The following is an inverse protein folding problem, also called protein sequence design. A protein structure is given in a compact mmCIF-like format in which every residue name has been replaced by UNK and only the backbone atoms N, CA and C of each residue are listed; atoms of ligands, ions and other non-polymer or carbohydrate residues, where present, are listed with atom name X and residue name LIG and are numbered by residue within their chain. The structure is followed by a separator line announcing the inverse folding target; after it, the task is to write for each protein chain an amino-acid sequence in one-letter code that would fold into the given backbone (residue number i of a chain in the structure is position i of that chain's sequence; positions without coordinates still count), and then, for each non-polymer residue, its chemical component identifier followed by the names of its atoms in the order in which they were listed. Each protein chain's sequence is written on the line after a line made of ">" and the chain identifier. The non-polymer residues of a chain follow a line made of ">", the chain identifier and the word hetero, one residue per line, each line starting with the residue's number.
data_IF_963916097497
#
_entry.id   IF_963916097497
#
_cell.length_a   1.000
_cell.length_b   1.000
_cell.length_c   1.000
_cell.angle_alpha   90.00
_cell.angle_beta   90.00
_cell.angle_gamma   90.00
#
_symmetry.space_group_name_H-M   'P 1'
#
loop_
_entity.id
_entity.type
_entity.pdbx_description
1 polymer ?
#
# COMPACT_ATOMS: atom_id res chain seq x y z
N UNK A 1 49.85 -64.66 10.59
CA UNK A 1 50.40 -63.20 9.98
C UNK A 1 50.29 -62.83 8.31
N UNK A 2 49.97 -62.29 7.96
CA UNK A 2 50.04 -61.40 6.59
C UNK A 2 49.63 -62.52 5.22
N UNK A 3 48.98 -61.88 4.79
CA UNK A 3 47.99 -62.19 3.40
C UNK A 3 48.13 -60.98 2.52
N UNK A 4 48.94 -60.58 1.88
CA UNK A 4 49.20 -59.96 0.50
C UNK A 4 48.84 -60.90 -0.71
N UNK A 5 48.19 -60.12 -1.67
CA UNK A 5 48.39 -60.37 -2.62
C UNK A 5 47.23 -59.43 -3.46
N UNK A 6 47.69 -58.58 -4.05
CA UNK A 6 46.51 -57.66 -4.81
C UNK A 6 46.45 -58.01 -6.34
N UNK A 7 45.16 -57.58 -6.87
CA UNK A 7 45.26 -57.74 -8.04
C UNK A 7 44.60 -57.96 -9.04
N UNK A 8 43.63 -58.77 -9.96
CA UNK A 8 43.10 -57.29 -11.13
C UNK A 8 41.86 -58.01 -11.92
N UNK A 9 41.07 -56.61 -11.61
CA UNK A 9 39.81 -56.62 -12.77
C UNK A 9 39.70 -57.42 -13.37
N UNK A 10 38.31 -57.91 -13.24
CA UNK A 10 37.46 -58.13 -14.73
C UNK A 10 35.74 -57.15 -14.73
N UNK A 11 36.10 -55.79 -15.07
CA UNK A 11 34.77 -54.83 -16.05
C UNK A 11 33.61 -55.85 -16.05
N UNK A 12 32.64 -55.89 -15.75
CA UNK A 12 31.46 -55.56 -16.01
C UNK A 12 30.24 -54.65 -16.04
N UNK A 13 30.54 -53.56 -16.64
CA UNK A 13 29.71 -52.78 -16.92
C UNK A 13 28.10 -52.33 -16.03
N UNK A 14 28.28 -51.57 -15.42
CA UNK A 14 27.63 -50.45 -15.00
C UNK A 14 26.66 -50.28 -15.51
N UNK A 15 25.59 -50.16 -16.09
CA UNK A 15 24.74 -49.10 -17.12
C UNK A 15 23.82 -48.44 -16.11
N UNK A 16 23.68 -46.85 -16.43
CA UNK A 16 23.26 -46.31 -15.64
C UNK A 16 21.69 -46.30 -15.62
N UNK A 17 20.98 -46.47 -14.97
CA UNK A 17 19.52 -46.65 -14.82
C UNK A 17 19.56 -44.72 -15.27
N UNK A 18 18.85 -44.85 -16.31
CA UNK A 18 18.21 -43.45 -17.15
C UNK A 18 17.64 -42.81 -16.03
N UNK A 19 18.38 -41.43 -15.81
CA UNK A 19 17.98 -40.21 -15.17
C UNK A 19 16.74 -39.77 -15.65
N UNK A 20 15.41 -40.64 -16.46
CA UNK A 20 14.62 -40.00 -16.99
C UNK A 20 13.49 -38.84 -16.12
N UNK A 21 13.66 -37.89 -15.38
CA UNK A 21 13.62 -37.20 -14.48
C UNK A 21 13.03 -35.51 -15.48
N UNK A 22 13.76 -35.26 -16.30
CA UNK A 22 14.16 -33.99 -16.86
C UNK A 22 13.50 -33.31 -18.49
N UNK A 23 12.67 -34.19 -18.76
CA UNK A 23 11.97 -33.67 -20.21
C UNK A 23 10.82 -33.47 -20.22
N UNK A 24 9.68 -33.43 -19.24
CA UNK A 24 8.23 -32.68 -19.25
C UNK A 24 7.82 -31.06 -19.05
N UNK A 25 8.87 -30.42 -18.57
CA UNK A 25 8.43 -28.70 -18.18
C UNK A 25 8.03 -27.76 -19.08
N UNK A 26 7.98 -28.33 -20.13
CA UNK A 26 7.52 -26.94 -20.88
C UNK A 26 6.25 -27.21 -21.79
N UNK A 27 5.58 -28.14 -21.68
CA UNK A 27 4.07 -28.09 -22.30
C UNK A 27 3.50 -27.89 -21.01
N UNK A 28 3.56 -28.61 -19.51
CA UNK A 28 2.13 -27.91 -18.54
C UNK A 28 2.27 -26.73 -18.09
N UNK A 29 3.69 -25.91 -18.11
CA UNK A 29 3.76 -24.25 -18.04
C UNK A 29 3.00 -23.35 -18.99
N UNK A 30 3.03 -23.87 -20.56
CA UNK A 30 1.73 -23.34 -21.15
C UNK A 30 0.31 -23.77 -21.04
N UNK A 31 -0.33 -24.81 -20.45
CA UNK A 31 -1.37 -24.68 -20.23
C UNK A 31 -1.70 -23.91 -19.37
N UNK A 32 -1.09 -23.67 -18.56
CA UNK A 32 -1.40 -22.90 -17.04
C UNK A 32 -0.93 -21.80 -17.77
N UNK A 33 -0.20 -20.87 -17.86
CA UNK A 33 -0.26 -19.86 -18.56
C UNK A 33 -1.37 -19.52 -19.62
N UNK A 34 -1.83 -20.14 -20.19
CA UNK A 34 -3.05 -20.13 -21.15
C UNK A 34 -4.63 -19.63 -20.27
N UNK A 35 -4.68 -20.70 -19.01
CA UNK A 35 -5.72 -20.67 -18.25
C UNK A 35 -5.70 -19.49 -17.24
N UNK A 36 -4.34 -19.33 -16.99
CA UNK A 36 -4.64 -17.48 -16.40
C UNK A 36 -4.55 -16.71 -16.93
N UNK A 37 -4.27 -16.82 -18.10
CA UNK A 37 -4.53 -15.14 -19.49
C UNK A 37 -5.66 -14.98 -19.87
N UNK A 38 -6.72 -16.73 -19.62
CA UNK A 38 -7.92 -16.20 -19.89
C UNK A 38 -8.87 -15.75 -18.86
N UNK A 39 -8.47 -16.10 -17.84
CA UNK A 39 -8.87 -15.71 -16.84
C UNK A 39 -9.24 -14.46 -16.17
N UNK A 40 -7.40 -13.76 -16.51
CA UNK A 40 -7.08 -12.57 -16.78
C UNK A 40 -8.33 -11.78 -17.66
N UNK A 41 -8.77 -12.17 -18.71
CA UNK A 41 -9.31 -11.36 -19.67
C UNK A 41 -10.69 -11.50 -19.49
N UNK A 42 -11.10 -12.68 -18.97
CA UNK A 42 -12.05 -12.48 -18.43
C UNK A 42 -12.62 -11.44 -17.33
N UNK A 43 -11.69 -10.87 -16.74
CA UNK A 43 -11.81 -10.01 -15.51
C UNK A 43 -11.92 -8.26 -15.87
N UNK A 44 -11.09 -8.72 -16.92
CA UNK A 44 -11.21 -6.78 -17.75
C UNK A 44 -11.94 -6.31 -18.65
N UNK A 45 -12.07 -5.24 -18.84
CA UNK A 45 -13.20 -4.51 -19.47
C UNK A 45 -12.38 -4.58 -21.32
N UNK A 46 -13.27 -4.43 -22.12
CA UNK A 46 -12.72 -4.85 -23.59
C UNK A 46 -11.54 -3.87 -23.82
N UNK A 47 -11.50 -2.59 -23.26
CA UNK A 47 -10.90 -1.32 -23.60
C UNK A 47 -9.23 -1.96 -23.31
N UNK A 48 -9.32 -2.43 -22.07
CA UNK A 48 -7.78 -2.67 -21.31
C UNK A 48 -7.84 -4.56 -21.70
N UNK A 49 -8.74 -5.35 -22.12
CA UNK A 49 -8.40 -6.35 -22.89
C UNK A 49 -7.89 -6.58 -24.22
N UNK A 50 -8.04 -5.37 -25.24
CA UNK A 50 -7.14 -4.93 -25.77
C UNK A 50 -5.47 -4.53 -26.05
N UNK A 51 -5.36 -3.96 -24.82
CA UNK A 51 -3.81 -3.74 -24.65
C UNK A 51 -2.70 -5.00 -23.83
N UNK A 52 -3.66 -5.78 -23.70
CA UNK A 52 -3.25 -7.18 -23.34
C UNK A 52 -3.28 -8.59 -24.06
N UNK A 53 -4.24 -8.63 -25.37
CA UNK A 53 -3.98 -9.37 -26.02
C UNK A 53 -3.30 -9.48 -27.00
N UNK A 54 -2.53 -10.61 -26.91
CA UNK A 54 -0.94 -10.38 -27.68
C UNK A 54 -0.22 -11.00 -27.04
N UNK A 55 -0.25 -10.88 -25.84
CA UNK A 55 0.91 -11.48 -24.83
C UNK A 55 1.11 -12.98 -24.56
N UNK A 56 2.32 -13.92 -24.85
CA UNK A 56 2.07 -15.26 -24.74
C UNK A 56 2.18 -15.78 -23.30
N UNK A 57 2.66 -14.75 -22.64
CA UNK A 57 3.10 -15.34 -20.71
C UNK A 57 1.83 -14.45 -19.97
N UNK A 58 1.30 -15.76 -19.15
CA UNK A 58 0.79 -14.87 -17.76
C UNK A 58 1.49 -13.73 -17.52
N UNK A 59 2.89 -13.86 -17.08
CA UNK A 59 3.91 -12.74 -16.65
C UNK A 59 3.69 -11.10 -17.35
N UNK A 60 3.93 -11.56 -18.84
CA UNK A 60 3.77 -10.40 -19.38
C UNK A 60 2.83 -9.75 -19.34
N UNK A 61 1.73 -10.47 -19.73
CA UNK A 61 0.14 -10.04 -19.81
C UNK A 61 0.01 -9.17 -17.79
N UNK A 62 0.23 -9.79 -17.32
CA UNK A 62 0.35 -8.78 -15.55
C UNK A 62 1.46 -7.77 -16.11
N UNK A 63 2.50 -7.80 -16.15
CA UNK A 63 3.27 -6.75 -16.04
C UNK A 63 2.98 -5.04 -17.27
N UNK A 64 2.44 -5.55 -17.70
CA UNK A 64 1.79 -4.68 -18.83
C UNK A 64 0.48 -4.46 -18.42
N UNK A 65 -0.55 -4.97 -17.53
CA UNK A 65 -1.90 -4.33 -16.72
C UNK A 65 -0.94 -3.25 -15.01
N UNK A 66 0.21 -4.15 -14.49
CA UNK A 66 0.57 -3.43 -13.64
C UNK A 66 1.04 -1.76 -14.21
N UNK A 67 1.73 -1.79 -15.22
CA UNK A 67 2.64 -0.98 -16.03
C UNK A 67 1.07 0.20 -16.26
N UNK A 68 -0.26 -0.34 -16.80
CA UNK A 68 -1.23 0.86 -17.60
C UNK A 68 -1.63 1.04 -16.35
N UNK A 69 -1.90 0.21 -14.98
CA UNK A 69 -2.39 1.01 -13.84
C UNK A 69 -1.60 1.75 -12.61
N UNK A 70 -0.05 1.37 -12.94
CA UNK A 70 0.76 2.16 -11.93
C UNK A 70 0.71 3.24 -11.90
N UNK A 71 0.53 4.22 -13.18
CA UNK A 71 0.20 5.77 -13.20
C UNK A 71 -0.95 6.07 -12.69
N UNK A 72 -1.64 5.58 -12.93
CA UNK A 72 -3.13 5.67 -12.23
C UNK A 72 -3.32 5.41 -10.74
N UNK A 73 -3.07 4.09 -10.38
CA UNK A 73 -2.50 3.96 -8.50
C UNK A 73 -1.60 5.55 -8.05
N UNK A 74 -1.02 5.58 -8.71
CA UNK A 74 0.43 6.66 -8.22
C UNK A 74 -0.12 8.18 -8.21
N UNK A 75 -1.24 7.95 -9.79
CA UNK A 75 -1.82 9.71 -9.32
C UNK A 75 -2.94 10.13 -8.15
N UNK A 76 -3.34 8.77 -8.14
CA UNK A 76 -4.79 8.44 -7.17
C UNK A 76 -3.57 8.43 -5.65
N UNK A 77 -2.85 8.01 -5.24
CA UNK A 77 -1.79 8.12 -4.13
C UNK A 77 -1.48 10.04 -4.18
N UNK A 78 -1.09 9.93 -5.50
CA UNK A 78 -0.98 11.69 -4.93
C UNK A 78 -1.94 12.42 -4.55
N UNK A 79 -3.10 12.19 -5.37
CA UNK A 79 -4.39 13.20 -4.80
C UNK A 79 -4.88 13.09 -3.48
N UNK A 80 -4.64 11.51 -3.04
CA UNK A 80 -5.15 11.70 -1.20
C UNK A 80 -4.09 12.42 -0.49
N UNK A 81 -2.65 12.58 -0.80
CA UNK A 81 -1.94 13.09 -0.47
C UNK A 81 -2.28 14.63 -0.33
N UNK A 82 -2.83 15.16 -1.77
CA UNK A 82 -3.15 16.61 -1.61
C UNK A 82 -4.21 16.68 -1.18
N UNK A 83 -5.13 16.18 -0.99
CA UNK A 83 -6.61 16.46 -0.48
C UNK A 83 -5.62 16.45 1.21
N UNK A 84 -5.21 15.67 1.73
CA UNK A 84 -4.68 15.41 2.72
C UNK A 84 -3.89 17.07 3.24
N UNK A 85 -2.95 17.21 2.58
CA UNK A 85 -2.29 18.72 2.75
C UNK A 85 -2.89 19.76 2.43
N UNK A 86 -4.19 20.17 1.97
CA UNK A 86 -5.38 21.00 1.60
C UNK A 86 -6.47 21.09 2.44
N UNK A 87 -6.57 19.78 3.14
CA UNK A 87 -7.51 20.39 3.97
C UNK A 87 -7.80 21.55 4.74
N UNK A 88 -8.93 21.87 5.24
CA UNK A 88 -9.06 23.44 6.11
C UNK A 88 -10.33 22.95 6.66
N UNK A 89 -10.69 23.20 8.40
CA UNK A 89 -11.82 23.09 8.66
C UNK A 89 -12.57 24.09 8.54
N UNK A 90 -13.06 25.49 7.34
CA UNK A 90 -13.83 25.93 6.94
C UNK A 90 -14.74 26.09 7.30
N UNK A 91 -15.89 25.74 6.78
CA UNK A 91 -17.62 25.83 7.58
C UNK A 91 -17.82 23.94 8.41
N UNK A 92 -17.08 23.54 8.16
CA UNK A 92 -17.16 22.03 9.04
C UNK A 92 -16.87 22.22 11.09
N UNK A 93 -17.49 21.62 11.33
CA UNK A 93 -17.49 21.48 12.72
C UNK A 93 -15.85 21.20 13.11
N UNK A 94 -15.84 21.42 14.29
CA UNK A 94 -14.35 20.59 15.07
C UNK A 94 -14.19 19.16 15.01
N UNK A 95 -15.07 18.44 15.31
CA UNK A 95 -15.45 17.34 15.66
C UNK A 95 -15.24 16.72 13.38
N UNK A 96 -15.89 17.28 13.34
CA UNK A 96 -16.25 17.13 11.51
C UNK A 96 -14.75 17.16 10.63
N UNK A 97 -13.68 18.09 11.42
CA UNK A 97 -13.02 18.49 10.81
C UNK A 97 -11.94 17.79 11.26
N UNK A 98 -11.45 17.10 12.17
CA UNK A 98 -10.63 15.93 13.20
C UNK A 98 -11.47 15.01 12.22
N UNK A 99 -12.35 14.34 11.91
CA UNK A 99 -12.70 13.17 11.17
C UNK A 99 -12.08 12.77 9.96
N UNK A 100 -12.08 13.80 9.38
CA UNK A 100 -12.21 14.17 8.21
C UNK A 100 -10.57 13.74 7.64
N UNK A 101 -10.19 14.68 8.70
CA UNK A 101 -8.33 14.19 8.48
C UNK A 101 -7.87 12.70 8.87
N UNK A 102 -8.55 12.36 10.15
CA UNK A 102 -8.42 10.53 10.49
C UNK A 102 -8.83 10.14 9.25
N UNK A 103 -9.81 9.98 8.49
CA UNK A 103 -10.20 8.90 7.33
C UNK A 103 -9.40 9.44 6.24
N UNK A 104 -8.86 10.50 5.82
CA UNK A 104 -7.81 10.54 4.95
C UNK A 104 -6.81 9.98 5.11
N UNK A 105 -6.01 9.84 6.82
CA UNK A 105 -5.02 9.18 7.12
C UNK A 105 -5.19 7.96 7.03
N UNK A 106 -6.17 7.33 7.16
CA UNK A 106 -6.51 6.14 7.68
C UNK A 106 -6.73 5.20 6.02
N UNK A 107 -7.19 6.25 5.09
CA UNK A 107 -7.14 5.68 3.41
C UNK A 107 -5.28 5.36 3.21
N UNK A 108 -4.77 6.77 3.43
CA UNK A 108 -3.44 6.36 2.92
C UNK A 108 -2.85 5.08 3.75
N UNK A 109 -3.26 5.35 5.18
CA UNK A 109 -2.24 4.08 5.77
C UNK A 109 -2.67 2.96 5.00
N UNK A 110 -4.15 2.77 4.92
CA UNK A 110 -4.57 0.98 4.23
C UNK A 110 -3.85 1.10 2.39
N UNK A 111 -3.07 1.85 2.26
CA UNK A 111 -2.75 1.92 0.74
C UNK A 111 -0.89 1.84 1.11
N UNK A 112 -0.49 1.55 2.15
CA UNK A 112 0.99 1.78 2.89
C UNK A 112 1.42 3.24 2.68
N UNK A 113 0.91 3.81 2.82
CA UNK A 113 1.02 5.51 2.43
C UNK A 113 0.83 6.27 4.21
N UNK A 114 1.22 5.61 4.95
CA UNK A 114 0.67 6.17 6.09
C UNK A 114 1.44 7.44 6.86
N UNK A 115 0.77 7.95 7.13
CA UNK A 115 1.03 9.70 7.86
C UNK A 115 1.53 9.98 9.02
N UNK A 116 2.51 10.65 9.72
CA UNK A 116 3.13 9.84 10.52
C UNK A 116 2.22 11.25 11.82
N UNK A 117 1.51 10.55 12.99
CA UNK A 117 0.76 11.83 13.79
C UNK A 117 1.16 12.57 14.02
N UNK A 118 2.96 13.24 13.80
CA UNK A 118 3.22 14.74 14.40
C UNK A 118 2.02 15.40 12.85
N UNK A 119 2.40 14.83 11.56
CA UNK A 119 1.86 15.43 10.29
C UNK A 119 0.67 15.84 9.89
N UNK A 120 -0.38 14.34 10.87
CA UNK A 120 -1.62 14.84 10.92
C UNK A 120 -2.16 16.16 12.24
N UNK A 121 -1.38 16.24 13.33
CA UNK A 121 -1.20 17.24 13.99
C UNK A 121 -0.89 18.74 13.68
N UNK A 122 0.22 18.44 12.76
CA UNK A 122 0.83 19.69 11.63
C UNK A 122 -0.37 20.42 10.86
N UNK A 123 -1.13 19.58 9.84
CA UNK A 123 -2.19 19.41 9.54
C UNK A 123 -3.24 19.99 10.16
N UNK A 124 -3.79 19.13 11.18
CA UNK A 124 -4.85 19.81 11.95
C UNK A 124 -4.71 20.80 12.06
N UNK A 125 -3.56 21.45 12.77
CA UNK A 125 -3.11 23.05 13.36
C UNK A 125 -3.23 23.98 12.03
N UNK A 126 -2.84 23.60 11.12
CA UNK A 126 -2.18 24.50 9.86
C UNK A 126 -3.71 24.70 8.83
N UNK A 127 -4.86 23.82 9.14
CA UNK A 127 -6.45 24.15 8.67
C UNK A 127 -7.34 24.78 9.43
N UNK A 128 -6.63 25.28 10.88
CA UNK A 128 -7.59 25.93 11.78
C UNK A 128 -7.58 27.48 11.23
N UNK A 129 -8.33 28.47 11.30
CA UNK A 129 -8.51 30.12 11.43
C UNK A 129 -7.52 30.72 11.89
N UNK A 130 -7.65 31.79 12.39
CA UNK A 130 -6.87 33.03 12.78
C UNK A 130 -7.03 32.85 14.06
N UNK A 131 -8.58 32.45 14.66
CA UNK A 131 -9.76 32.35 15.91
C UNK A 131 -9.00 31.41 17.15
N UNK A 132 -8.31 30.30 16.15
CA UNK A 132 -6.86 29.38 16.99
C UNK A 132 -5.54 29.43 17.07
N UNK A 133 -5.44 30.14 16.31
CA UNK A 133 -4.04 30.80 16.74
C UNK A 133 -3.10 30.85 18.35
N UNK A 134 -4.10 31.03 19.17
CA UNK A 134 -4.02 31.29 20.82
C UNK A 134 -3.59 29.89 21.14
N UNK A 135 -4.28 28.84 20.81
CA UNK A 135 -4.45 27.51 21.10
C UNK A 135 -3.38 26.27 20.48
N UNK A 136 -3.32 26.94 18.89
CA UNK A 136 -2.01 26.37 18.48
C UNK A 136 -0.56 26.66 18.87
N UNK A 137 -0.25 28.11 18.78
CA UNK A 137 0.88 28.72 19.90
C UNK A 137 1.01 27.87 21.02
N UNK A 138 0.59 27.73 21.99
CA UNK A 138 0.20 27.23 23.40
C UNK A 138 0.10 25.76 23.48
N UNK A 139 0.17 24.76 22.13
CA UNK A 139 0.31 23.30 22.15
C UNK A 139 1.91 23.38 21.66
N UNK A 140 2.10 24.31 20.27
CA UNK A 140 3.32 24.07 19.64
C UNK A 140 4.73 24.74 20.79
N UNK A 141 4.07 25.34 21.73
CA UNK A 141 4.95 25.68 23.04
C UNK A 141 5.64 24.68 23.68
N UNK A 142 4.52 23.67 24.13
CA UNK A 142 4.89 22.21 24.78
C UNK A 142 6.08 21.85 24.00
N UNK A 143 7.09 21.47 25.24
CA UNK A 143 8.15 20.51 24.77
C UNK A 143 7.70 18.78 24.94
N UNK A 144 6.49 18.39 25.18
CA UNK A 144 6.16 16.82 25.54
C UNK A 144 5.63 16.51 24.35
N UNK A 145 6.23 15.60 23.25
CA UNK A 145 5.31 14.87 22.62
C UNK A 145 3.75 14.71 22.32
N UNK A 146 3.26 15.69 21.48
CA UNK A 146 2.13 15.75 21.18
C UNK A 146 1.58 14.76 21.06
N UNK A 147 0.18 14.10 21.40
CA UNK A 147 -0.19 13.32 20.76
C UNK A 147 -1.67 13.70 20.09
N UNK A 148 -2.19 13.45 19.28
CA UNK A 148 -3.84 13.04 18.54
C UNK A 148 -5.05 12.93 19.55
N UNK A 149 -4.62 12.36 20.55
CA UNK A 149 -5.80 11.98 21.79
C UNK A 149 -6.03 13.58 22.16
N UNK A 150 -4.77 13.96 22.97
CA UNK A 150 -4.73 15.18 23.92
C UNK A 150 -5.24 16.05 23.56
N UNK A 151 -5.21 16.56 22.13
CA UNK A 151 -5.23 17.68 20.87
C UNK A 151 -6.18 18.05 20.44
N UNK A 152 -7.62 16.41 20.15
CA UNK A 152 -8.25 16.38 19.80
C UNK A 152 -9.66 16.98 20.95
N UNK A 153 -9.17 16.37 22.14
CA UNK A 153 -9.75 16.40 23.75
C UNK A 153 -9.76 18.52 23.53
N UNK A 154 -8.39 18.98 23.96
CA UNK A 154 -8.42 20.32 24.03
C UNK A 154 -9.30 21.10 22.66
N UNK A 155 -9.23 21.06 21.37
CA UNK A 155 -9.67 21.70 20.68
C UNK A 155 -11.41 21.52 20.61
N UNK A 156 -11.66 20.39 21.18
CA UNK A 156 -13.00 19.86 21.18
C UNK A 156 -13.80 21.04 21.89
N UNK A 157 -13.35 21.02 23.55
CA UNK A 157 -13.48 21.47 24.68
C UNK A 157 -13.21 23.15 24.84
N UNK A 158 -12.44 23.89 23.89
CA UNK A 158 -12.41 25.09 23.58
C UNK A 158 -14.12 25.38 22.29
N UNK A 159 -14.06 24.47 21.66
CA UNK A 159 -15.25 24.54 20.79
C UNK A 159 -17.10 24.79 21.31
N UNK A 160 -16.70 23.86 22.23
CA UNK A 160 -18.02 23.91 23.05
C UNK A 160 -18.27 25.05 24.11
N UNK A 161 -17.30 25.50 24.77
CA UNK A 161 -17.41 26.90 25.33
C UNK A 161 -17.47 28.01 24.67
N UNK A 162 -17.36 28.02 22.91
CA UNK A 162 -17.53 28.89 22.51
C UNK A 162 -18.51 29.23 21.63
N UNK A 163 -19.28 27.91 21.89
CA UNK A 163 -20.51 27.76 21.44
C UNK A 163 -22.07 28.41 22.74
N UNK A 164 -21.50 28.24 24.44
CA UNK A 164 -22.03 28.18 25.19
C UNK A 164 -22.16 29.95 25.60
N UNK A 165 -21.23 30.40 25.24
CA UNK A 165 -20.83 32.14 25.44
C UNK A 165 -22.08 32.61 24.44
N UNK A 166 -22.35 32.34 23.25
CA UNK A 166 -23.50 32.59 22.76
C UNK A 166 -24.18 32.39 22.55
N UNK A 167 -25.40 32.05 23.85
CA UNK A 167 -26.39 31.49 24.55
C UNK A 167 -26.90 32.65 25.14
N UNK A 168 -26.04 33.51 25.85
CA UNK A 168 -26.27 34.31 27.10
C UNK A 168 -25.87 35.71 26.72
#
# INVERSE_FOLDING_TARGET
>A
MVNSTQSSDLQTRVAPVSSSSNEILPQTQRHFDRMVLSWICSTLTPEIMGQIVGFQTSHAACNALEEIFSASSKARVMQRRLDFQTIRKGSLSMMEYILRIKNISDNLAAIRESVSERDQILQLFSGLRADYNFIVASLTTREDDLSLHPVHSILLTHTNNDCVSKIQ
#
